data_IF_818177295758
#
_entry.id   IF_818177295758
#
_cell.length_a   1.000
_cell.length_b   1.000
_cell.length_c   1.000
_cell.angle_alpha   90.00
_cell.angle_beta   90.00
_cell.angle_gamma   90.00
#
_symmetry.space_group_name_H-M   'P 1'
#
loop_
_entity.id
_entity.type
_entity.pdbx_description
1 polymer ?
#
# COMPACT_ATOMS: atom_id res chain seq x y z
N UNK A 1 -7.84 -12.41 3.97
CA UNK A 1 -6.66 -13.08 3.05
C UNK A 1 -5.25 -13.81 4.21
N UNK A 2 -5.54 -14.77 4.08
CA UNK A 2 -5.12 -15.60 5.52
C UNK A 2 -3.55 -15.88 5.68
N UNK A 3 -2.38 -15.26 4.64
CA UNK A 3 -1.05 -15.08 4.86
C UNK A 3 -1.42 -13.80 4.93
N UNK A 4 -1.89 -12.50 5.29
CA UNK A 4 -1.85 -10.75 5.30
C UNK A 4 -1.60 -10.99 6.88
N UNK A 5 -2.72 -12.08 8.21
CA UNK A 5 -2.18 -12.18 9.00
C UNK A 5 -1.11 -12.24 9.49
N UNK A 6 0.10 -13.22 8.94
CA UNK A 6 1.34 -13.10 9.40
C UNK A 6 2.20 -11.74 9.05
N UNK A 7 1.76 -10.82 8.10
CA UNK A 7 2.50 -9.81 7.97
C UNK A 7 1.95 -8.39 8.94
N UNK A 8 0.72 -8.30 8.87
CA UNK A 8 -0.33 -7.37 9.32
C UNK A 8 0.40 -7.81 10.96
N UNK A 9 0.60 -6.67 11.80
CA UNK A 9 0.98 -6.12 13.60
C UNK A 9 -0.14 -5.61 13.60
N UNK A 10 -1.18 -5.72 14.93
CA UNK A 10 -1.59 -5.04 15.87
C UNK A 10 -0.92 -3.86 16.09
N UNK A 11 0.94 -3.90 16.60
CA UNK A 11 1.57 -2.69 16.91
C UNK A 11 1.50 -1.74 16.06
N UNK A 12 1.73 -0.73 16.11
CA UNK A 12 1.96 0.26 15.14
C UNK A 12 3.93 0.43 14.78
N UNK A 13 3.87 -0.35 15.78
CA UNK A 13 5.77 -0.35 15.44
C UNK A 13 6.04 -1.26 14.09
N UNK A 14 5.77 -2.93 14.19
CA UNK A 14 5.86 -3.52 13.22
C UNK A 14 4.62 -2.55 11.38
N UNK A 15 3.74 -1.92 11.90
CA UNK A 15 3.20 -1.33 10.71
C UNK A 15 4.38 -0.39 9.88
N UNK A 16 4.79 0.88 10.97
CA UNK A 16 6.00 1.51 10.21
C UNK A 16 7.05 0.50 9.58
N UNK A 17 7.69 0.04 10.35
CA UNK A 17 8.47 -1.22 9.93
C UNK A 17 8.07 -1.68 8.35
N UNK A 18 7.51 -2.37 8.17
CA UNK A 18 7.05 -2.55 7.13
C UNK A 18 6.73 -1.84 6.08
N UNK A 19 5.73 -0.66 6.03
CA UNK A 19 5.87 0.50 5.69
C UNK A 19 6.87 1.56 4.94
N UNK A 20 8.23 1.31 6.06
CA UNK A 20 9.33 1.64 5.18
C UNK A 20 9.75 1.23 4.41
N UNK A 21 9.88 0.28 4.40
CA UNK A 21 10.60 -1.33 3.71
C UNK A 21 9.79 -1.07 2.05
N UNK A 22 8.22 -1.35 2.14
CA UNK A 22 7.57 -0.83 1.32
C UNK A 22 7.78 0.10 -0.01
N UNK A 23 7.78 1.31 0.90
CA UNK A 23 8.26 2.69 0.36
C UNK A 23 9.44 2.94 0.22
N UNK A 24 10.67 2.41 0.78
CA UNK A 24 12.12 2.07 0.25
C UNK A 24 11.77 1.70 -1.37
N UNK A 25 11.86 0.20 -1.16
CA UNK A 25 11.22 -0.33 -2.44
C UNK A 25 10.43 0.72 -3.53
N UNK A 26 9.56 1.19 -3.10
CA UNK A 26 8.60 2.01 -3.91
C UNK A 26 9.60 3.32 -5.20
N UNK A 27 10.28 4.02 -3.53
CA UNK A 27 11.57 5.05 -4.49
C UNK A 27 12.50 4.22 -5.06
N UNK A 28 13.21 2.87 -4.97
CA UNK A 28 13.59 2.73 -6.13
C UNK A 28 13.64 2.32 -7.42
N UNK A 29 12.28 1.97 -7.23
CA UNK A 29 11.50 1.86 -8.61
C UNK A 29 10.96 2.95 -9.47
N UNK A 30 10.84 3.90 -8.68
CA UNK A 30 9.82 5.29 -9.12
C UNK A 30 10.19 6.22 -8.21
N UNK A 31 11.79 6.46 -8.62
CA UNK A 31 12.10 8.26 -7.10
C UNK A 31 11.99 8.99 -8.17
N UNK A 32 10.85 9.20 -8.84
CA UNK A 32 10.20 10.41 -8.46
C UNK A 32 8.87 10.58 -7.70
N UNK A 33 8.46 9.87 -7.20
CA UNK A 33 7.80 9.41 -6.43
C UNK A 33 7.60 10.37 -5.09
N UNK A 34 9.11 10.07 -4.70
CA UNK A 34 9.44 10.48 -3.35
C UNK A 34 8.87 12.05 -3.12
N UNK A 35 8.74 13.28 -4.53
CA UNK A 35 8.23 14.31 -3.96
C UNK A 35 7.00 14.28 -3.83
N UNK A 36 6.13 13.21 -4.33
CA UNK A 36 4.68 13.63 -3.90
C UNK A 36 4.45 13.44 -2.24
N UNK A 37 5.50 12.76 -1.60
CA UNK A 37 5.56 12.42 -0.24
C UNK A 37 6.11 13.70 0.81
N UNK A 38 6.25 14.94 0.15
CA UNK A 38 7.22 16.09 0.95
C UNK A 38 6.02 16.49 2.20
N UNK A 39 4.80 16.48 2.01
CA UNK A 39 3.84 16.62 3.20
C UNK A 39 3.98 15.90 4.48
N UNK A 40 4.60 14.67 3.78
CA UNK A 40 4.37 13.95 5.42
C UNK A 40 6.24 13.85 5.37
N UNK A 41 7.19 14.96 4.94
CA UNK A 41 8.60 14.90 5.67
C UNK A 41 9.57 13.44 5.02
N UNK A 42 9.53 13.05 3.55
CA UNK A 42 9.82 11.49 3.23
C UNK A 42 11.11 12.10 3.09
N UNK A 43 11.85 13.23 3.22
CA UNK A 43 13.28 13.22 3.21
C UNK A 43 13.42 13.13 4.59
N UNK A 44 13.31 12.62 5.16
CA UNK A 44 13.18 11.68 7.21
C UNK A 44 12.74 10.64 6.66
N UNK A 45 12.25 9.67 6.44
CA UNK A 45 11.62 8.59 6.37
C UNK A 45 11.59 8.09 8.04
N UNK A 46 12.30 8.47 8.76
CA UNK A 46 12.46 7.81 10.42
C UNK A 46 11.18 8.90 11.07
N UNK A 47 11.25 10.51 11.04
CA UNK A 47 10.21 11.37 11.08
C UNK A 47 9.10 10.75 11.72
N UNK A 48 8.31 11.81 12.83
CA UNK A 48 6.87 11.32 13.15
C UNK A 48 6.12 11.03 12.03
N UNK A 49 6.01 12.15 11.24
CA UNK A 49 4.76 12.71 10.20
C UNK A 49 5.04 11.44 8.99
N UNK A 50 6.48 10.68 8.58
CA UNK A 50 6.64 9.32 7.93
C UNK A 50 6.14 8.56 8.22
N UNK A 51 6.44 8.34 9.96
CA UNK A 51 5.84 7.09 10.32
C UNK A 51 4.47 6.88 10.39
N UNK A 52 3.22 8.14 10.88
CA UNK A 52 2.11 8.28 11.01
C UNK A 52 1.68 7.93 9.72
N UNK A 53 2.51 8.12 8.40
CA UNK A 53 1.88 8.14 7.16
C UNK A 53 1.65 6.70 6.84
N UNK A 54 3.09 5.87 7.29
CA UNK A 54 2.92 4.39 7.32
C UNK A 54 2.08 3.72 8.12
N UNK A 55 1.44 4.04 9.10
CA UNK A 55 0.23 3.58 9.95
C UNK A 55 -0.91 3.68 9.12
N UNK A 56 -0.89 4.88 9.01
CA UNK A 56 -2.21 5.09 7.76
C UNK A 56 -2.40 4.23 6.63
N UNK A 57 -1.07 4.22 5.88
CA UNK A 57 -1.32 3.28 4.51
C UNK A 57 -1.37 1.58 5.27
N UNK A 58 -0.28 1.03 5.73
CA UNK A 58 -0.56 -0.54 6.57
C UNK A 58 -2.17 -0.59 6.93
N UNK A 59 -2.79 0.40 7.30
CA UNK A 59 -4.40 0.37 7.72
C UNK A 59 -5.04 0.41 6.62
N UNK A 60 -5.11 1.42 5.93
CA UNK A 60 -5.53 1.40 4.56
C UNK A 60 -5.54 -0.04 3.80
N UNK A 61 -4.94 -0.41 3.81
CA UNK A 61 -4.38 -1.44 2.68
C UNK A 61 -5.19 -3.26 3.98
N UNK A 62 -4.76 -3.12 5.11
CA UNK A 62 -5.19 -4.19 5.88
C UNK A 62 -6.81 -3.99 5.75
N UNK A 63 -7.82 -2.65 5.64
CA UNK A 63 -9.19 -2.62 5.72
C UNK A 63 -9.34 -3.43 4.01
N UNK A 64 -8.77 -3.41 3.34
CA UNK A 64 -8.74 -3.51 2.19
C UNK A 64 -9.02 -5.12 1.55
N UNK A 65 -7.77 -5.62 2.07
CA UNK A 65 -7.63 -7.00 1.95
C UNK A 65 -8.52 -8.21 3.49
N UNK A 66 -8.60 -7.26 4.06
CA UNK A 66 -9.91 -7.66 4.80
C UNK A 66 -11.18 -7.65 4.49
N UNK A 67 -11.42 -6.87 3.13
CA UNK A 67 -12.85 -6.70 2.84
C UNK A 67 -12.84 -7.92 1.83
N UNK A 68 -11.69 -8.12 1.11
CA UNK A 68 -11.87 -9.22 -0.14
C UNK A 68 -13.10 -10.22 -0.51
N UNK A 69 -13.71 -10.98 0.88
CA UNK A 69 -14.82 -11.70 1.07
C UNK A 69 -16.10 -10.98 1.00
N UNK A 70 -15.90 -9.36 1.26
CA UNK A 70 -17.34 -8.54 1.02
C UNK A 70 -16.92 -7.44 -0.33
N UNK A 71 -17.26 -7.91 -1.21
CA UNK A 71 -17.35 -6.94 -2.44
C UNK A 71 -17.74 -5.59 -2.39
N UNK A 72 -18.96 -5.27 -1.97
CA UNK A 72 -19.48 -4.36 -1.50
C UNK A 72 -19.26 -3.51 -0.83
N UNK A 73 -18.47 -3.92 0.77
CA UNK A 73 -17.44 -3.11 1.32
C UNK A 73 -15.87 -2.90 0.73
N UNK A 74 -15.35 -3.69 -0.04
CA UNK A 74 -14.16 -3.28 -1.34
C UNK A 74 -14.06 -2.28 -2.08
N UNK A 75 -15.93 -2.30 -2.48
CA UNK A 75 -15.72 -1.53 -3.48
C UNK A 75 -16.06 0.11 -3.36
N UNK A 76 -16.99 0.04 -1.87
CA UNK A 76 -16.90 1.16 -1.14
C UNK A 76 -15.68 1.82 -0.69
N UNK A 77 -14.80 0.94 0.11
CA UNK A 77 -13.50 1.14 0.70
C UNK A 77 -12.74 1.59 -0.47
N UNK A 78 -12.38 0.79 -1.58
CA UNK A 78 -11.41 1.49 -2.95
C UNK A 78 -11.85 2.82 -3.34
N UNK A 79 -13.13 2.97 -3.35
CA UNK A 79 -13.95 4.42 -4.06
C UNK A 79 -13.65 5.48 -3.22
N UNK A 80 -13.58 5.08 -2.31
CA UNK A 80 -13.32 6.05 -0.71
C UNK A 80 -11.95 6.33 -1.01
N UNK A 81 -10.61 5.50 -0.78
CA UNK A 81 -9.65 5.69 -1.13
C UNK A 81 -8.82 6.24 -2.62
N UNK A 82 -9.61 5.41 -3.67
CA UNK A 82 -9.35 6.54 -5.19
C UNK A 82 -9.63 8.07 -4.89
N UNK A 83 -10.99 8.73 -4.42
CA UNK A 83 -11.15 10.09 -4.00
C UNK A 83 -10.27 10.36 -3.60
N UNK A 84 -9.18 10.06 -2.12
CA UNK A 84 -8.48 11.03 -1.66
C UNK A 84 -7.49 10.90 -2.83
N UNK A 85 -7.10 9.92 -3.12
CA UNK A 85 -5.49 9.50 -4.00
C UNK A 85 -5.67 10.79 -5.66
N UNK A 86 -7.15 10.73 -6.10
CA UNK A 86 -7.24 11.65 -7.42
C UNK A 86 -7.35 13.12 -7.00
N UNK A 87 -7.48 13.47 -5.66
CA UNK A 87 -7.22 14.74 -4.64
C UNK A 87 -5.94 14.77 -4.65
N UNK A 88 -4.57 14.40 -4.85
CA UNK A 88 -3.65 14.53 -4.87
C UNK A 88 -2.54 14.64 -6.40
N UNK A 89 -2.22 15.68 -7.01
CA UNK A 89 -1.48 15.92 -8.31
C UNK A 89 -0.42 14.99 -8.21
N UNK A 90 -0.24 14.34 -9.74
CA UNK A 90 1.07 13.45 -10.07
C UNK A 90 0.52 12.12 -9.33
N UNK A 91 0.09 12.13 -8.70
CA UNK A 91 -0.19 10.27 -7.95
C UNK A 91 -0.77 9.53 -9.88
N UNK A 92 -0.41 8.55 -10.21
CA UNK A 92 -0.90 7.85 -11.47
C UNK A 92 -1.26 6.39 -11.42
N UNK A 93 -1.81 6.03 -12.34
CA UNK A 93 -2.24 4.64 -12.31
C UNK A 93 -0.74 3.46 -12.66
N UNK A 94 0.16 3.85 -13.06
CA UNK A 94 1.62 3.35 -13.20
C UNK A 94 2.10 3.43 -11.85
N UNK A 95 2.04 4.83 -11.38
CA UNK A 95 2.57 4.61 -9.54
C UNK A 95 2.09 3.89 -8.90
N UNK A 96 1.01 3.40 -8.78
CA UNK A 96 0.12 2.13 -8.52
C UNK A 96 0.34 0.81 -8.82
N UNK A 97 1.09 0.40 -9.97
CA UNK A 97 1.73 -0.32 -10.39
C UNK A 97 2.97 -0.56 -10.05
N UNK A 98 3.88 0.61 -9.52
CA UNK A 98 4.84 -0.02 -8.75
C UNK A 98 4.79 -0.11 -7.46
N UNK A 99 4.19 0.55 -6.75
CA UNK A 99 3.34 0.11 -5.05
C UNK A 99 3.17 -1.69 -5.33
N UNK A 100 2.16 -2.17 -6.28
CA UNK A 100 1.99 -3.53 -6.24
C UNK A 100 3.31 -4.16 -6.33
N UNK A 101 3.96 -3.90 -7.68
CA UNK A 101 5.23 -4.34 -7.63
C UNK A 101 6.38 -4.38 -6.43
N UNK A 102 6.10 -3.29 -5.66
CA UNK A 102 6.80 -3.02 -3.99
C UNK A 102 6.03 -4.30 -3.08
N UNK A 103 4.74 -4.15 -3.36
CA UNK A 103 4.00 -5.01 -2.29
C UNK A 103 4.93 -6.42 -2.49
N UNK A 104 4.56 -6.98 -3.79
CA UNK A 104 4.93 -8.41 -4.13
C UNK A 104 6.48 -8.60 -4.09
N UNK A 105 7.57 -7.89 -4.19
CA UNK A 105 8.66 -8.15 -3.67
C UNK A 105 8.91 -8.43 -2.56
N UNK A 106 8.37 -7.15 -1.37
CA UNK A 106 9.10 -7.28 -0.05
C UNK A 106 8.15 -8.34 1.08
N UNK A 107 6.68 -9.09 0.17
CA UNK A 107 5.61 -9.82 0.89
C UNK A 107 6.13 -11.16 1.43
N UNK A 108 7.18 -11.77 0.22
CA UNK A 108 8.01 -12.97 0.19
C UNK A 108 8.98 -12.83 1.05
N UNK A 109 9.64 -12.13 2.01
CA UNK A 109 10.30 -11.99 2.75
C UNK A 109 9.76 -11.79 4.40
N UNK A 110 8.55 -11.22 4.10
CA UNK A 110 7.91 -11.62 5.67
C UNK A 110 6.64 -12.94 5.71
N UNK A 111 6.89 -13.44 4.67
CA UNK A 111 5.63 -14.77 4.76
C UNK A 111 5.91 -15.91 4.11
N UNK A 112 6.15 -16.92 5.52
CA UNK A 112 6.53 -17.90 4.47
C UNK A 112 5.53 -19.19 4.43
N UNK A 113 6.28 -19.81 3.39
CA UNK A 113 5.45 -20.51 1.97
C UNK A 113 4.42 -18.70 1.33
N UNK A 114 5.01 -18.34 0.89
CA UNK A 114 3.84 -17.34 0.32
C UNK A 114 3.71 -17.27 -0.54
N UNK A 115 2.34 -17.42 -1.30
CA UNK A 115 1.74 -17.72 -2.31
C UNK A 115 1.93 -16.30 -3.49
N UNK A 116 2.33 -16.46 -4.70
CA UNK A 116 2.56 -15.47 -5.59
C UNK A 116 1.29 -15.22 -6.20
N UNK A 117 0.92 -16.15 -6.33
CA UNK A 117 -0.69 -16.21 -7.80
C UNK A 117 -2.10 -15.55 -7.01
N UNK A 118 -1.79 -15.92 -5.46
CA UNK A 118 -2.99 -15.83 -4.62
C UNK A 118 -2.96 -14.27 -4.52
N UNK A 119 -1.69 -13.87 -4.19
CA UNK A 119 -1.34 -12.44 -3.76
C UNK A 119 -1.80 -11.50 -4.76
N UNK A 120 -1.23 -11.64 -6.08
CA UNK A 120 -0.76 -10.52 -7.33
C UNK A 120 -2.40 -10.99 -7.93
N UNK A 121 -3.07 -12.00 -7.50
CA UNK A 121 -4.86 -12.02 -8.11
C UNK A 121 -5.34 -10.97 -6.88
N UNK A 122 -5.32 -10.71 -5.73
CA UNK A 122 -6.33 -10.14 -4.92
C UNK A 122 -5.91 -8.70 -4.94
N UNK A 123 -4.17 -8.79 -4.57
CA UNK A 123 -3.50 -7.36 -4.83
C UNK A 123 -4.34 -6.69 -5.97
N UNK A 124 -3.84 -6.81 -7.37
CA UNK A 124 -3.85 -6.41 -8.33
C UNK A 124 -5.44 -5.63 -8.31
N UNK A 125 -6.93 -6.57 -7.83
CA UNK A 125 -8.19 -5.79 -7.85
C UNK A 125 -8.47 -4.34 -6.90
N UNK A 126 -7.35 -4.74 -5.87
CA UNK A 126 -7.27 -3.60 -4.93
C UNK A 126 -6.65 -2.42 -5.47
N UNK A 127 -6.04 -2.38 -5.81
CA UNK A 127 -4.53 -1.81 -6.64
C UNK A 127 -5.40 -1.21 -7.89
N UNK A 128 -6.11 -1.71 -8.33
CA UNK A 128 -7.27 -1.46 -9.87
C UNK A 128 -8.22 -0.64 -8.97
N UNK A 129 -9.06 -1.01 -8.03
CA UNK A 129 -10.14 0.22 -7.49
C UNK A 129 -9.75 1.31 -6.81
N UNK A 130 -8.47 1.59 -6.21
CA UNK A 130 -7.50 2.51 -5.88
C UNK A 130 -7.18 3.33 -6.53
N UNK A 131 -6.86 2.85 -7.86
CA UNK A 131 -6.16 3.88 -8.89
C UNK A 131 -7.51 3.98 -10.02
N UNK A 132 -8.53 3.65 -10.00
CA UNK A 132 -9.52 4.21 -10.71
C UNK A 132 -9.56 5.57 -10.68
N UNK A 133 -9.73 5.98 -12.42
CA UNK A 133 -10.19 7.72 -12.37
C UNK A 133 -8.95 8.79 -12.08
N UNK A 134 -7.42 7.94 -12.19
CA UNK A 134 -6.46 8.15 -12.38
C UNK A 134 -5.58 8.66 -13.44
N UNK A 135 -4.84 9.23 -13.69
CA UNK A 135 -3.77 9.34 -14.72
C UNK A 135 -3.43 8.68 -15.05
#
# INVERSE_FOLDING_TARGET
MAQWDAVFTASNGGKVTTGYALFSRLFELAPGAKDLFSRVNVGDMRSPQFSAQMVRVMTGLDLALNALADQPLLESLTGHMAAQHAARPGVTVDGFRMMEQSIMGIMPQLIDNFNPDAWSNCLHGVIDGISNGLS
#
